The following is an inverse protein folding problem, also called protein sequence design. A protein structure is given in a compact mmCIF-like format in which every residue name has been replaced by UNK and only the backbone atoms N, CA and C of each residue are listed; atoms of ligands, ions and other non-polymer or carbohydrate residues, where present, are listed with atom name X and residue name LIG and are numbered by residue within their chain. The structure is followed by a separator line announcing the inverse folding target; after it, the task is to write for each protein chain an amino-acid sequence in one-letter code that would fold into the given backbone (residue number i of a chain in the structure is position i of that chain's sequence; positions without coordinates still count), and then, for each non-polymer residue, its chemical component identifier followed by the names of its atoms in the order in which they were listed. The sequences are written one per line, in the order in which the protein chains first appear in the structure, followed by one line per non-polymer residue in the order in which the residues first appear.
data_IF_601792179173
#
_entry.id   IF_601792179173
#
_cell.length_a   1.000
_cell.length_b   1.000
_cell.length_c   1.000
_cell.angle_alpha   90.00
_cell.angle_beta   90.00
_cell.angle_gamma   90.00
#
_symmetry.space_group_name_H-M   'P 1'
#
loop_
_entity.id
_entity.type
_entity.pdbx_description
1 polymer ?
#
# COMPACT_ATOMS: atom_id res chain seq x y z
N UNK A 1 -0.92 -18.49 16.61
CA UNK A 1 -1.87 -19.42 16.03
C UNK A 1 -3.31 -18.82 16.75
N UNK A 2 -4.23 -18.34 16.21
CA UNK A 2 -5.77 -17.94 16.61
C UNK A 2 -6.36 -19.62 16.53
N UNK A 3 -6.84 -20.28 17.04
CA UNK A 3 -7.57 -21.21 17.35
C UNK A 3 -9.02 -20.57 17.91
N UNK A 4 -9.84 -20.71 16.88
CA UNK A 4 -11.32 -20.52 17.00
C UNK A 4 -11.80 -21.79 17.23
N UNK A 5 -12.79 -22.31 18.57
CA UNK A 5 -13.57 -23.27 18.63
C UNK A 5 -14.27 -23.73 17.29
N UNK A 6 -14.27 -25.05 16.56
CA UNK A 6 -15.65 -24.87 15.72
C UNK A 6 -16.65 -25.33 15.88
N UNK A 7 -16.52 -25.23 17.08
CA UNK A 7 -17.99 -25.47 18.14
C UNK A 7 -19.36 -24.12 17.65
N UNK A 8 -18.43 -23.69 17.40
CA UNK A 8 -19.17 -21.90 17.70
C UNK A 8 -19.60 -21.55 15.67
N UNK A 9 -19.76 -21.91 15.53
CA UNK A 9 -19.79 -22.00 13.59
C UNK A 9 -21.54 -22.45 13.46
N UNK A 10 -22.36 -22.45 14.25
CA UNK A 10 -23.26 -22.84 13.55
C UNK A 10 -23.85 -22.82 11.79
N UNK A 11 -24.11 -23.49 10.89
CA UNK A 11 -24.20 -23.75 9.54
C UNK A 11 -25.41 -22.60 9.49
N UNK A 12 -25.43 -21.59 9.06
CA UNK A 12 -26.76 -20.52 8.97
C UNK A 12 -27.40 -22.04 8.01
N UNK A 13 -28.87 -22.56 8.15
CA UNK A 13 -29.68 -23.24 7.47
C UNK A 13 -29.98 -22.74 6.21
N UNK A 14 -29.98 -21.85 5.77
CA UNK A 14 -29.93 -21.00 4.07
C UNK A 14 -29.25 -21.97 3.56
N UNK A 15 -30.30 -22.94 2.77
CA UNK A 15 -29.66 -23.52 1.57
C UNK A 15 -28.57 -23.09 0.45
N UNK A 16 -27.29 -22.81 0.77
CA UNK A 16 -26.50 -22.33 -0.59
C UNK A 16 -27.13 -23.16 -1.62
N UNK A 17 -27.93 -22.53 -2.52
CA UNK A 17 -27.71 -23.30 -3.80
C UNK A 17 -27.54 -24.05 -4.23
N UNK A 18 -27.42 -25.31 -5.32
CA UNK A 18 -26.64 -26.12 -5.93
C UNK A 18 -26.59 -25.23 -6.91
N UNK A 19 -25.82 -24.36 -7.28
CA UNK A 19 -25.83 -23.54 -8.88
C UNK A 19 -24.73 -24.33 -9.56
N UNK A 20 -24.61 -24.68 -10.85
CA UNK A 20 -23.67 -25.81 -11.99
C UNK A 20 -22.55 -24.52 -11.92
N UNK A 21 -21.43 -25.03 -11.79
CA UNK A 21 -20.07 -24.44 -12.00
C UNK A 21 -19.82 -23.31 -13.07
N UNK A 22 -20.06 -22.37 -12.48
CA UNK A 22 -19.58 -21.13 -13.84
C UNK A 22 -21.26 -20.09 -13.70
N UNK A 23 -22.35 -20.38 -12.91
CA UNK A 23 -23.03 -19.16 -12.52
C UNK A 23 -22.90 -18.73 -10.98
N UNK A 24 -22.34 -17.98 -10.92
CA UNK A 24 -22.31 -17.04 -9.36
C UNK A 24 -23.37 -16.34 -9.22
N UNK A 25 -24.36 -16.73 -8.48
CA UNK A 25 -25.08 -15.09 -8.04
C UNK A 25 -24.52 -14.51 -6.93
N UNK A 26 -23.68 -13.39 -7.45
CA UNK A 26 -23.06 -12.45 -7.29
C UNK A 26 -23.81 -11.18 -6.07
N UNK A 27 -25.31 -11.20 -6.08
CA UNK A 27 -26.13 -10.72 -5.44
C UNK A 27 -26.53 -11.18 -4.20
N UNK A 28 -26.35 -12.65 -4.12
CA UNK A 28 -26.71 -13.76 -2.90
C UNK A 28 -25.54 -13.38 -1.78
N UNK A 29 -24.07 -13.46 -2.65
CA UNK A 29 -23.17 -13.65 -1.85
C UNK A 29 -22.80 -12.17 -1.69
N UNK A 30 -23.36 -11.11 -1.87
CA UNK A 30 -23.14 -9.69 -1.81
C UNK A 30 -24.65 -9.59 -0.50
N UNK A 31 -25.46 -10.06 -0.30
CA UNK A 31 -26.21 -10.22 0.35
C UNK A 31 -25.88 -10.46 1.61
N UNK A 32 -25.06 -11.93 2.06
CA UNK A 32 -24.41 -12.33 2.99
C UNK A 32 -23.22 -11.14 3.84
N UNK A 33 -22.62 -10.08 3.02
CA UNK A 33 -21.61 -9.61 3.51
C UNK A 33 -21.98 -8.28 3.73
N UNK A 34 -22.92 -7.49 3.28
CA UNK A 34 -23.34 -6.18 3.55
C UNK A 34 -24.43 -6.24 2.51
N UNK A 35 -25.93 -6.22 3.45
CA UNK A 35 -27.10 -5.26 3.20
C UNK A 35 -26.90 -3.64 3.06
N UNK A 36 -26.46 -3.17 1.42
CA UNK A 36 -25.79 -2.06 1.18
C UNK A 36 -27.20 -0.65 1.57
N UNK A 37 -28.45 -1.60 1.99
CA UNK A 37 -29.89 -0.78 1.99
C UNK A 37 -29.77 -0.24 3.20
N UNK A 38 -29.10 -1.22 4.46
CA UNK A 38 -29.19 -0.94 5.44
C UNK A 38 -28.05 -0.20 6.52
N UNK A 39 -26.49 -0.57 5.49
CA UNK A 39 -25.45 0.29 6.33
C UNK A 39 -24.94 1.42 5.31
N UNK A 40 -25.09 2.66 5.34
CA UNK A 40 -24.73 3.32 4.32
C UNK A 40 -23.11 4.00 4.18
N UNK A 41 -22.54 2.38 4.27
CA UNK A 41 -20.26 2.14 4.04
C UNK A 41 -20.52 0.83 3.99
N UNK A 42 -19.56 0.72 3.01
CA UNK A 42 -18.65 -0.16 2.94
C UNK A 42 -18.20 -1.31 4.13
N UNK A 43 -18.28 -1.17 5.16
CA UNK A 43 -18.24 -1.99 6.43
C UNK A 43 -18.51 -3.14 6.15
N UNK A 44 -17.73 -3.78 6.35
CA UNK A 44 -17.87 -5.67 7.06
C UNK A 44 -18.33 -6.00 8.37
N UNK A 45 -18.98 -6.36 8.33
CA UNK A 45 -19.53 -7.05 9.94
C UNK A 45 -19.80 -8.08 10.18
N UNK A 46 -19.81 -8.63 11.43
CA UNK A 46 -20.52 -10.05 11.66
C UNK A 46 -19.01 -10.88 12.08
N UNK A 47 -19.87 -12.07 11.65
CA UNK A 47 -18.55 -13.30 12.37
C UNK A 47 -17.22 -13.23 11.07
N UNK A 48 -17.44 -12.64 9.76
CA UNK A 48 -16.64 -13.23 8.77
C UNK A 48 -15.69 -11.87 8.60
N UNK A 49 -16.05 -10.56 9.14
CA UNK A 49 -14.67 -9.61 9.44
C UNK A 49 -13.88 -10.58 10.56
N UNK A 50 -13.99 -11.35 11.81
CA UNK A 50 -13.18 -11.37 12.24
C UNK A 50 -12.24 -12.69 11.99
N UNK A 51 -11.94 -12.79 10.63
CA UNK A 51 -11.12 -13.77 10.05
C UNK A 51 -10.07 -12.84 9.42
N UNK A 52 -10.26 -11.75 9.10
CA UNK A 52 -9.30 -11.06 9.59
C UNK A 52 -8.45 -10.79 11.21
N UNK A 53 -6.86 -11.54 11.48
CA UNK A 53 -6.46 -10.81 12.85
C UNK A 53 -6.09 -9.16 12.65
N UNK A 54 -5.54 -9.06 11.69
CA UNK A 54 -4.82 -7.73 11.90
C UNK A 54 -5.28 -6.70 10.63
N UNK A 55 -5.38 -5.45 10.43
CA UNK A 55 -5.87 -4.63 9.39
C UNK A 55 -4.63 -4.14 8.82
N UNK A 56 -5.18 -3.16 8.04
CA UNK A 56 -4.29 -2.36 7.03
C UNK A 56 -4.75 -1.00 7.34
N UNK A 57 -3.52 -0.29 8.11
CA UNK A 57 -3.42 0.97 8.07
C UNK A 57 -2.55 1.78 7.65
N UNK A 58 -2.41 2.75 6.78
CA UNK A 58 -1.41 3.62 6.01
C UNK A 58 -0.59 2.57 5.06
N UNK A 59 -0.98 1.26 5.13
CA UNK A 59 0.07 0.78 3.88
C UNK A 59 0.13 -0.55 4.84
N UNK A 60 0.52 -1.18 5.78
CA UNK A 60 1.52 -1.84 7.04
C UNK A 60 -0.06 -2.74 7.44
N UNK A 61 -0.71 -3.71 7.69
CA UNK A 61 -1.25 -5.07 8.12
C UNK A 61 -0.59 -5.39 9.75
N UNK A 62 -0.75 -4.65 10.41
CA UNK A 62 -0.25 -4.66 11.88
C UNK A 62 -1.29 -4.06 13.08
N UNK A 63 -2.44 -3.54 12.63
CA UNK A 63 -3.05 -3.02 13.41
C UNK A 63 -4.01 -4.20 13.65
N UNK A 64 -4.25 -4.38 15.25
CA UNK A 64 -5.29 -5.88 15.47
C UNK A 64 -6.72 -5.34 15.16
N UNK A 65 -7.37 -6.34 14.63
CA UNK A 65 -8.91 -6.10 14.37
C UNK A 65 -9.28 -6.19 15.43
N UNK A 66 -10.58 -5.16 16.21
CA UNK A 66 -11.03 -4.51 17.23
C UNK A 66 -12.31 -5.64 17.03
N UNK A 67 -12.65 -6.21 16.35
CA UNK A 67 -13.75 -7.11 16.55
C UNK A 67 -13.63 -8.67 17.23
N UNK A 68 -11.93 -9.05 17.36
CA UNK A 68 -11.40 -9.89 18.60
C UNK A 68 -11.23 -9.77 19.85
N UNK A 69 -11.62 -8.66 20.23
CA UNK A 69 -12.01 -8.16 21.74
C UNK A 69 -13.48 -8.89 22.30
N UNK A 70 -14.42 -8.90 20.68
CA UNK A 70 -15.66 -9.19 21.42
C UNK A 70 -15.86 -10.16 21.12
N UNK A 71 -17.09 -10.13 22.12
CA UNK A 71 -17.85 -11.94 21.88
C UNK A 71 -18.39 -12.41 20.45
N UNK A 72 -18.75 -13.39 20.38
CA UNK A 72 -19.59 -13.71 18.80
C UNK A 72 -20.80 -13.21 18.96
N UNK A 73 -20.99 -12.10 17.88
CA UNK A 73 -22.15 -11.95 18.37
C UNK A 73 -22.37 -10.55 18.71
N UNK A 74 -21.67 -10.27 19.57
CA UNK A 74 -21.46 -8.60 19.52
C UNK A 74 -21.06 -7.96 18.82
N UNK A 75 -20.96 -6.82 18.58
CA UNK A 75 -22.29 -6.17 19.69
C UNK A 75 -23.11 -5.96 19.18
N UNK A 76 -24.43 -6.20 20.53
CA UNK A 76 -25.76 -6.19 19.71
C UNK A 76 -26.90 -5.08 20.33
N UNK A 77 -27.63 -5.03 19.39
CA UNK A 77 -28.45 -3.73 19.41
C UNK A 77 -28.01 -2.67 19.54
N UNK A 78 -26.32 -2.03 18.37
CA UNK A 78 -26.43 -1.06 17.67
C UNK A 78 -26.88 -0.65 16.76
N UNK A 79 -27.41 0.61 16.74
CA UNK A 79 -28.33 1.36 15.60
C UNK A 79 -27.31 2.63 15.03
N UNK A 80 -26.70 2.97 15.61
CA UNK A 80 -25.12 3.83 15.10
C UNK A 80 -23.68 3.00 15.54
N UNK A 81 -22.64 3.38 14.76
CA UNK A 81 -21.39 3.12 15.13
C UNK A 81 -21.26 1.22 15.21
N UNK A 82 -21.56 0.53 14.68
CA UNK A 82 -21.76 -0.98 14.43
C UNK A 82 -20.07 -1.06 13.78
N UNK A 83 -19.07 -1.28 14.86
CA UNK A 83 -17.76 -2.19 15.04
C UNK A 83 -18.24 -2.78 14.06
N UNK A 84 -17.09 -2.23 12.36
CA UNK A 84 -17.13 -3.20 11.46
C UNK A 84 -15.51 -2.99 10.73
N UNK A 85 -15.10 -4.14 9.87
CA UNK A 85 -14.03 -3.57 9.26
C UNK A 85 -14.50 -3.04 7.86
N UNK A 86 -13.54 -2.06 7.48
CA UNK A 86 -13.40 -1.57 5.98
C UNK A 86 -13.11 -2.69 4.85
N UNK A 87 -13.62 -3.20 3.84
CA UNK A 87 -13.42 -3.80 3.05
C UNK A 87 -11.48 -3.16 2.47
N UNK A 88 -11.24 -1.83 2.13
CA UNK A 88 -9.57 -1.38 2.14
C UNK A 88 -9.04 -1.91 2.98
N UNK A 89 -9.24 -1.87 4.26
CA UNK A 89 -8.62 -2.37 5.53
C UNK A 89 -8.15 -4.22 5.99
N UNK A 90 -8.83 -4.52 5.25
CA UNK A 90 -8.99 -6.71 5.28
C UNK A 90 -7.26 -6.18 4.29
N UNK A 91 -6.51 -7.27 4.00
CA UNK A 91 -5.56 -7.70 3.16
C UNK A 91 -6.09 -9.00 1.91
N UNK A 92 -6.29 -7.95 1.39
CA UNK A 92 -6.92 -8.89 -0.51
C UNK A 92 -5.93 -9.53 -1.11
N UNK A 93 -4.77 -9.73 -0.23
CA UNK A 93 -3.61 -10.49 -1.14
C UNK A 93 -3.14 -11.52 -0.11
N UNK A 94 -2.64 -12.68 -0.95
CA UNK A 94 -1.83 -13.91 -0.61
C UNK A 94 -0.66 -12.83 0.35
N UNK A 95 -0.88 -13.72 2.01
CA UNK A 95 0.29 -13.48 2.78
C UNK A 95 1.50 -13.52 2.22
N UNK A 96 2.42 -13.12 2.32
CA UNK A 96 3.77 -12.73 1.79
C UNK A 96 4.84 -13.22 2.91
N UNK A 97 6.35 -13.70 2.67
CA UNK A 97 7.28 -13.98 3.51
C UNK A 97 8.88 -13.52 2.59
N UNK A 98 9.67 -13.14 2.59
CA UNK A 98 10.92 -12.94 2.42
C UNK A 98 12.08 -14.35 2.72
N UNK A 99 12.81 -14.97 1.80
CA UNK A 99 12.71 -16.16 2.34
C UNK A 99 14.38 -16.18 1.50
N UNK A 100 15.18 -15.70 2.20
CA UNK A 100 16.73 -16.28 1.84
C UNK A 100 17.23 -17.34 1.55
N UNK A 101 17.24 -18.25 0.59
CA UNK A 101 17.37 -19.34 -0.42
C UNK A 101 18.77 -19.26 -0.38
N UNK A 102 19.36 -20.11 0.10
CA UNK A 102 21.04 -20.58 -0.22
C UNK A 102 21.02 -21.69 -1.50
N UNK A 103 21.21 -21.38 -2.02
CA UNK A 103 21.21 -21.91 -3.55
C UNK A 103 22.36 -23.19 -3.68
N UNK A 104 22.51 -24.19 -3.04
CA UNK A 104 23.82 -24.76 -3.41
C UNK A 104 24.52 -25.63 -4.80
N UNK A 105 23.70 -25.15 -5.56
CA UNK A 105 23.84 -25.94 -7.04
C UNK A 105 24.61 -24.88 -7.63
N UNK A 106 23.53 -23.77 -7.92
CA UNK A 106 23.89 -22.39 -8.42
C UNK A 106 25.24 -21.85 -7.43
N UNK A 107 25.29 -22.04 -6.26
CA UNK A 107 26.32 -21.22 -5.38
C UNK A 107 26.45 -19.84 -4.88
N UNK A 108 24.78 -19.84 -5.16
CA UNK A 108 23.95 -18.42 -5.12
C UNK A 108 23.27 -18.03 -4.26
N UNK A 109 23.31 -17.19 -2.86
CA UNK A 109 22.17 -16.63 -2.24
C UNK A 109 21.24 -15.55 -2.89
N UNK A 110 19.96 -15.66 -2.77
CA UNK A 110 18.97 -15.19 -3.59
C UNK A 110 17.68 -15.15 -2.61
N UNK A 111 17.15 -14.04 -2.54
CA UNK A 111 16.01 -13.76 -1.76
C UNK A 111 14.53 -14.35 -2.59
N UNK A 112 13.55 -15.01 -1.89
CA UNK A 112 12.45 -15.44 -2.36
C UNK A 112 11.58 -14.72 -1.93
N UNK A 113 10.45 -14.45 -2.86
CA UNK A 113 8.81 -14.43 -1.99
C UNK A 113 7.97 -15.81 -1.89
N UNK A 114 7.94 -15.91 -0.64
CA UNK A 114 6.92 -17.34 -0.91
C UNK A 114 5.61 -16.31 -0.68
N UNK A 115 4.52 -16.73 -1.02
CA UNK A 115 3.08 -16.11 -0.70
C UNK A 115 2.24 -17.35 -0.91
N UNK A 116 1.66 -17.53 0.24
CA UNK A 116 0.26 -18.50 0.57
C UNK A 116 -0.42 -17.83 1.21
N UNK A 117 -1.85 -18.44 1.55
CA UNK A 117 -2.93 -17.84 1.65
C UNK A 117 -3.99 -19.20 1.16
N UNK A 118 -5.49 -18.15 0.90
CA UNK A 118 -6.12 -18.76 0.45
C UNK A 118 -6.24 -18.37 -0.97
N UNK A 119 -6.28 -19.10 -2.10
CA UNK A 119 -6.54 -18.80 -3.42
C UNK A 119 -7.93 -18.80 -4.16
N UNK A 120 -8.49 -19.57 -3.12
CA UNK A 120 -9.94 -20.43 -4.00
C UNK A 120 -10.82 -20.73 -2.62
N UNK A 121 -12.08 -20.96 -3.15
CA UNK A 121 -13.02 -21.77 -2.24
C UNK A 121 -13.94 -22.66 -3.60
N UNK A 122 -13.57 -23.88 -3.14
CA UNK A 122 -14.44 -25.01 -3.93
C UNK A 122 -15.38 -25.06 -3.11
N UNK A 123 -16.75 -25.47 -3.75
CA UNK A 123 -17.81 -26.54 -3.25
C UNK A 123 -18.14 -27.88 -3.40
N UNK A 124 -18.49 -28.70 -2.72
CA UNK A 124 -18.67 -30.34 -2.75
C UNK A 124 -20.08 -30.29 -2.74
N UNK A 125 -20.10 -31.58 -3.50
CA UNK A 125 -21.52 -31.80 -4.09
C UNK A 125 -22.71 -31.70 -3.23
N UNK A 126 -22.62 -31.60 -1.88
CA UNK A 126 -23.67 -31.18 -0.92
C UNK A 126 -23.85 -29.51 -0.77
N UNK A 127 -23.29 -29.07 -1.30
CA UNK A 127 -23.28 -27.28 -1.59
C UNK A 127 -22.76 -26.73 -0.17
N UNK A 128 -21.55 -27.38 0.21
CA UNK A 128 -20.51 -27.29 1.15
C UNK A 128 -19.50 -26.31 0.76
N UNK A 129 -19.04 -25.06 1.25
CA UNK A 129 -17.59 -24.45 1.05
C UNK A 129 -16.63 -24.61 1.46
N UNK A 130 -15.90 -25.08 0.85
CA UNK A 130 -14.15 -25.21 1.61
C UNK A 130 -13.42 -24.80 0.86
N UNK A 131 -12.72 -23.69 1.52
CA UNK A 131 -11.59 -23.25 1.02
C UNK A 131 -10.20 -24.02 0.40
N UNK A 132 -9.69 -23.13 -0.50
CA UNK A 132 -8.65 -24.06 -0.99
C UNK A 132 -7.45 -22.77 -0.59
N UNK A 133 -6.18 -23.70 0.30
CA UNK A 133 -5.04 -22.79 0.29
C UNK A 133 -3.83 -23.26 -0.92
N UNK A 134 -3.11 -22.11 -1.16
CA UNK A 134 -2.48 -22.26 -2.07
C UNK A 134 -1.30 -21.55 -1.64
N UNK A 135 0.08 -21.56 -2.60
CA UNK A 135 1.24 -20.92 -2.32
C UNK A 135 2.12 -20.99 -3.43
N UNK A 136 3.06 -19.94 -4.03
CA UNK A 136 4.11 -20.14 -4.96
C UNK A 136 4.88 -18.99 -4.47
N UNK A 137 6.37 -19.78 -5.09
CA UNK A 137 7.25 -18.87 -4.77
C UNK A 137 7.78 -17.84 -6.31
N UNK A 138 7.73 -16.92 -6.21
CA UNK A 138 8.15 -15.82 -6.67
C UNK A 138 9.69 -15.10 -6.63
N UNK A 139 10.55 -14.15 -7.53
CA UNK A 139 11.58 -13.85 -7.37
C UNK A 139 10.67 -12.37 -6.07
N UNK A 140 11.67 -12.34 -4.72
CA UNK A 140 11.69 -11.21 -4.11
C UNK A 140 11.29 -9.67 -4.33
N UNK A 141 10.63 -8.79 -4.81
CA UNK A 141 10.76 -7.77 -5.00
C UNK A 141 12.03 -7.36 -4.10
N UNK A 142 12.12 -5.68 -4.56
CA UNK A 142 13.20 -4.99 -3.79
C UNK A 142 12.39 -4.27 -2.46
N UNK A 143 13.31 -4.71 -1.65
CA UNK A 143 13.08 -4.63 0.12
C UNK A 143 13.49 -2.90 0.27
N UNK A 144 12.96 -2.04 0.65
CA UNK A 144 13.17 -0.70 0.87
C UNK A 144 14.11 -1.06 2.01
N UNK A 145 14.08 -1.85 3.14
CA UNK A 145 15.00 -1.82 3.88
C UNK A 145 16.34 -2.28 3.38
N UNK A 146 16.58 -3.16 2.32
CA UNK A 146 18.15 -3.49 1.35
C UNK A 146 18.50 -2.53 1.11
N UNK A 147 17.64 -1.42 0.26
CA UNK A 147 17.77 -0.34 -0.64
C UNK A 147 18.23 0.92 0.43
N UNK A 148 17.79 0.58 1.74
CA UNK A 148 18.44 1.98 3.05
C UNK A 148 19.59 1.79 2.82
N UNK A 149 19.75 0.42 3.01
CA UNK A 149 21.41 -0.35 3.72
C UNK A 149 22.15 0.09 2.54
N UNK A 150 22.02 -0.29 1.58
CA UNK A 150 23.00 0.20 0.48
C UNK A 150 23.06 1.66 0.02
N UNK A 151 22.17 2.26 0.51
CA UNK A 151 22.12 3.94 0.58
C UNK A 151 23.00 4.45 1.58
N UNK A 152 22.75 4.13 2.93
CA UNK A 152 23.70 4.20 3.97
C UNK A 152 25.11 3.97 4.16
N UNK A 153 25.34 2.73 3.09
CA UNK A 153 27.05 2.05 3.16
C UNK A 153 27.35 2.63 2.06
N UNK A 154 26.58 3.14 1.01
CA UNK A 154 27.55 3.61 -0.19
C UNK A 154 27.70 4.97 -0.82
N UNK A 155 26.48 5.79 0.23
CA UNK A 155 26.29 7.41 0.32
C UNK A 155 26.27 8.14 1.72
N UNK A 156 26.35 9.37 1.09
CA UNK A 156 26.20 10.31 2.14
C UNK A 156 24.95 10.65 2.94
N UNK A 157 25.00 10.11 4.28
CA UNK A 157 23.37 10.30 4.82
C UNK A 157 23.61 11.19 6.08
N UNK A 158 22.47 11.60 6.52
CA UNK A 158 22.09 12.43 7.75
C UNK A 158 21.09 11.17 8.60
N UNK A 159 21.56 11.07 10.11
CA UNK A 159 20.56 10.58 10.85
C UNK A 159 18.62 10.62 10.97
N UNK A 160 17.80 9.50 10.93
CA UNK A 160 16.69 10.15 10.98
C UNK A 160 16.26 11.13 12.39
N UNK A 161 15.64 12.36 12.15
CA UNK A 161 15.50 12.93 13.70
C UNK A 161 14.24 12.11 15.00
N UNK A 162 14.63 12.38 15.67
CA UNK A 162 13.99 11.44 16.70
C UNK A 162 12.77 11.69 16.93
N UNK A 163 11.84 12.30 16.06
CA UNK A 163 10.74 12.02 15.87
C UNK A 163 10.08 12.78 14.38
N UNK A 164 9.62 11.89 13.60
CA UNK A 164 8.80 12.86 12.02
C UNK A 164 7.48 13.09 12.82
N UNK A 165 7.07 14.45 12.49
CA UNK A 165 5.52 15.12 12.74
C UNK A 165 5.02 14.36 11.67
N UNK A 166 4.48 13.46 11.15
CA UNK A 166 3.73 12.98 9.68
C UNK A 166 2.35 13.97 9.23
N UNK A 167 2.11 14.88 10.35
CA UNK A 167 0.84 15.82 10.28
C UNK A 167 -0.12 16.53 9.60
N UNK A 168 0.89 16.49 8.53
CA UNK A 168 0.10 17.44 7.54
C UNK A 168 0.37 17.70 6.02
N UNK A 169 1.66 16.97 5.93
CA UNK A 169 2.29 16.70 4.34
C UNK A 169 1.69 15.57 3.46
N UNK A 170 2.04 14.11 4.20
CA UNK A 170 1.45 13.08 3.92
C UNK A 170 -0.06 12.86 4.88
N UNK A 171 -1.10 12.77 3.97
CA UNK A 171 -2.76 12.33 4.27
C UNK A 171 -2.19 10.90 5.05
N UNK A 172 -1.28 9.91 4.29
CA UNK A 172 -0.80 8.91 4.25
C UNK A 172 0.19 8.16 3.40
N UNK A 173 1.43 8.16 4.42
CA UNK A 173 3.02 8.43 3.58
C UNK A 173 2.90 6.44 3.38
N UNK A 174 3.29 6.03 2.23
CA UNK A 174 3.72 4.86 2.23
C UNK A 174 4.33 4.19 2.91
N UNK A 175 4.25 2.96 3.47
CA UNK A 175 5.74 2.43 4.18
C UNK A 175 6.82 2.23 3.83
N UNK A 176 6.81 1.96 2.43
CA UNK A 176 8.74 2.60 1.90
C UNK A 176 8.85 4.01 2.50
N UNK A 177 8.09 4.83 2.22
CA UNK A 177 8.41 6.26 2.78
C UNK A 177 8.76 6.37 4.23
N UNK A 178 8.09 5.78 4.88
CA UNK A 178 8.36 6.07 6.57
C UNK A 178 9.60 4.69 6.75
N UNK A 179 9.71 3.61 6.24
CA UNK A 179 10.69 2.73 6.29
C UNK A 179 12.03 3.94 6.25
N UNK A 180 12.22 4.57 4.86
CA UNK A 180 13.15 5.33 4.71
C UNK A 180 13.42 6.84 5.75
N UNK A 181 12.62 8.07 6.03
CA UNK A 181 12.24 8.22 6.98
C UNK A 181 13.15 7.71 8.19
N UNK A 182 12.80 6.70 8.93
CA UNK A 182 13.19 6.26 10.43
C UNK A 182 14.22 5.96 10.47
N UNK A 183 15.30 5.97 9.43
CA UNK A 183 15.90 5.66 9.13
C UNK A 183 17.16 7.11 8.69
N UNK A 184 16.87 7.42 7.91
CA UNK A 184 17.57 8.39 6.92
C UNK A 184 16.70 9.88 7.14
N UNK A 185 17.59 10.76 7.47
CA UNK A 185 16.88 12.48 7.74
C UNK A 185 17.20 12.39 6.54
N UNK A 186 18.08 12.63 5.98
CA UNK A 186 18.71 12.86 4.45
C UNK A 186 19.59 12.00 3.62
N UNK A 187 19.43 11.95 2.82
CA UNK A 187 20.77 11.53 1.58
C UNK A 187 21.57 12.77 0.61
N UNK A 188 22.40 12.50 0.22
CA UNK A 188 23.27 12.72 -1.12
C UNK A 188 23.44 11.43 -2.06
N UNK A 189 23.20 11.49 -3.74
CA UNK A 189 23.44 10.44 -4.24
C UNK A 189 23.95 10.57 -4.74
N UNK A 190 24.71 9.43 -6.22
CA UNK A 190 25.60 9.89 -7.33
C UNK A 190 25.80 11.40 -7.31
N UNK A 191 27.13 11.40 -6.75
CA UNK A 191 27.95 12.67 -6.28
C UNK A 191 27.20 14.34 -6.54
N UNK A 192 25.98 13.81 -5.72
CA UNK A 192 25.03 14.89 -5.68
C UNK A 192 24.49 15.65 -6.63
N UNK A 193 23.86 14.66 -7.83
CA UNK A 193 22.77 14.41 -8.84
C UNK A 193 21.66 14.33 -8.15
N UNK A 194 21.50 13.64 -7.09
CA UNK A 194 20.17 13.86 -6.00
C UNK A 194 20.42 13.69 -4.74
N UNK A 195 19.02 14.41 -4.55
CA UNK A 195 19.00 14.74 -3.02
C UNK A 195 17.47 14.27 -2.00
N UNK A 196 17.97 13.41 -1.24
CA UNK A 196 16.73 13.38 -0.72
C UNK A 196 16.39 14.41 0.26
N UNK A 197 15.63 14.64 0.35
CA UNK A 197 15.29 15.88 1.34
C UNK A 197 15.06 15.88 2.84
N UNK A 198 15.36 16.36 3.45
CA UNK A 198 14.97 16.36 4.80
C UNK A 198 13.22 15.95 4.92
N UNK A 199 12.32 15.07 5.58
CA UNK A 199 11.38 15.12 5.99
C UNK A 199 10.64 17.04 5.87
N UNK A 200 11.46 17.56 6.85
CA UNK A 200 10.93 19.21 7.40
C UNK A 200 11.52 20.13 5.86
N UNK A 201 12.34 19.70 5.13
CA UNK A 201 11.83 20.41 3.46
C UNK A 201 10.92 19.89 2.35
N UNK A 202 10.60 18.77 2.77
CA UNK A 202 9.77 18.34 1.16
C UNK A 202 8.70 19.55 0.87
N UNK A 203 8.29 19.83 -0.01
CA UNK A 203 7.28 19.89 -0.33
C UNK A 203 6.16 19.99 -0.83
N UNK A 204 4.93 20.48 -0.80
CA UNK A 204 3.82 20.08 -1.74
C UNK A 204 3.53 20.98 -3.16
N UNK A 205 3.75 20.09 -4.11
CA UNK A 205 3.63 20.87 -5.38
C UNK A 205 2.22 20.70 -6.10
N UNK A 206 1.96 21.89 -6.23
CA UNK A 206 0.19 22.09 -6.28
C UNK A 206 -0.05 22.18 -7.75
N UNK A 207 -1.14 21.86 -8.22
CA UNK A 207 -1.26 21.75 -9.93
C UNK A 207 -3.25 21.43 -10.10
N UNK A 208 -3.69 21.48 -10.90
CA UNK A 208 -5.09 21.39 -11.15
C UNK A 208 -6.06 22.52 -10.11
N UNK A 209 -7.26 22.31 -10.05
CA UNK A 209 -7.62 23.15 -9.24
C UNK A 209 -8.77 22.12 -8.28
N UNK A 210 -8.42 21.21 -8.36
CA UNK A 210 -8.78 20.50 -7.08
C UNK A 210 -7.89 20.39 -5.45
N UNK A 211 -6.82 21.22 -5.57
CA UNK A 211 -5.96 20.61 -4.76
C UNK A 211 -5.45 19.31 -4.97
N UNK A 212 -5.17 18.95 -6.01
CA UNK A 212 -4.09 17.92 -6.18
C UNK A 212 -2.92 18.57 -6.15
N UNK A 213 -2.17 17.80 -5.61
CA UNK A 213 -0.30 17.85 -4.99
C UNK A 213 0.40 16.88 -5.69
N UNK A 214 1.68 16.93 -5.61
CA UNK A 214 2.74 16.07 -5.89
C UNK A 214 3.65 16.23 -4.01
N UNK A 215 3.89 15.79 -3.63
CA UNK A 215 5.23 15.87 -2.17
C UNK A 215 6.22 15.72 -2.48
N UNK A 216 7.04 16.88 -2.61
CA UNK A 216 8.62 16.60 -3.63
C UNK A 216 9.62 15.99 -2.68
N UNK A 217 10.34 14.83 -2.73
CA UNK A 217 11.00 14.07 -1.90
C UNK A 217 12.28 13.94 -2.31
N UNK A 218 12.73 14.28 -3.63
CA UNK A 218 14.31 13.98 -3.86
C UNK A 218 14.09 15.53 -4.67
N UNK A 219 15.59 15.75 -4.67
CA UNK A 219 15.82 16.70 -5.75
C UNK A 219 16.74 15.95 -6.91
N UNK A 220 16.48 16.78 -8.10
CA UNK A 220 17.37 16.14 -9.30
C UNK A 220 18.71 17.24 -9.10
N UNK A 221 19.53 17.21 -9.90
CA UNK A 221 20.50 18.12 -10.55
C UNK A 221 20.26 19.39 -11.61
N UNK A 222 19.17 18.92 -11.96
CA UNK A 222 18.46 19.42 -13.38
C UNK A 222 17.63 20.09 -12.83
N UNK A 223 17.20 20.40 -11.54
CA UNK A 223 16.18 21.30 -11.23
C UNK A 223 14.63 20.69 -11.20
N UNK A 224 14.81 19.32 -11.76
CA UNK A 224 13.59 18.69 -11.37
C UNK A 224 13.20 18.20 -9.87
N UNK A 225 12.43 17.48 -9.41
CA UNK A 225 12.09 16.56 -8.20
C UNK A 225 11.34 15.48 -8.42
N UNK A 226 11.52 14.18 -7.94
CA UNK A 226 10.84 13.25 -7.67
C UNK A 226 9.68 13.58 -6.25
N UNK A 227 8.89 12.98 -6.55
CA UNK A 227 7.54 13.07 -5.67
C UNK A 227 6.64 12.26 -5.75
N UNK A 228 5.55 11.96 -4.68
CA UNK A 228 4.95 11.35 -4.96
C UNK A 228 2.97 11.89 -4.36
N UNK A 229 2.63 11.07 -5.31
CA UNK A 229 1.22 11.51 -5.55
C UNK A 229 0.31 10.19 -4.97
N UNK A 230 -0.96 10.11 -4.23
CA UNK A 230 -1.91 9.52 -3.55
C UNK A 230 -2.85 9.40 -4.45
N UNK A 231 -3.04 8.50 -5.32
CA UNK A 231 -4.48 8.18 -5.18
C UNK A 231 -5.48 7.71 -4.54
N UNK A 232 -5.79 8.03 -3.73
CA UNK A 232 -6.77 8.27 -2.67
C UNK A 232 -7.98 7.02 -3.10
N UNK A 233 -8.83 7.06 -4.18
CA UNK A 233 -9.31 5.99 -4.60
C UNK A 233 -9.07 4.54 -4.47
N UNK A 234 -7.85 4.44 -4.63
CA UNK A 234 -7.04 3.17 -5.13
C UNK A 234 -6.11 2.70 -3.89
N UNK A 235 -6.16 4.02 -3.11
CA UNK A 235 -4.64 3.46 -1.95
C UNK A 235 -3.95 3.43 -2.26
N UNK A 236 -3.53 4.14 -3.33
CA UNK A 236 -2.00 3.53 -4.29
C UNK A 236 -1.08 4.95 -4.04
N UNK A 237 0.00 4.74 -3.80
CA UNK A 237 1.16 5.87 -4.16
C UNK A 237 2.10 5.81 -5.12
N UNK A 238 1.92 7.14 -6.39
CA UNK A 238 2.36 6.81 -7.50
C UNK A 238 3.46 7.87 -7.79
N UNK A 239 4.63 7.66 -8.22
CA UNK A 239 5.69 8.51 -8.03
C UNK A 239 5.90 8.92 -9.49
N UNK A 240 6.38 10.76 -9.45
CA UNK A 240 6.52 11.27 -10.92
C UNK A 240 7.39 11.73 -10.51
N UNK A 241 8.21 12.27 -11.97
CA UNK A 241 9.45 13.31 -11.98
C UNK A 241 8.22 14.95 -12.54
N UNK A 242 8.59 15.98 -11.60
CA UNK A 242 8.62 17.44 -12.48
C UNK A 242 9.28 18.24 -11.70
N UNK A 243 8.63 19.38 -12.93
CA UNK A 243 9.30 20.76 -11.95
C UNK A 243 8.34 21.52 -10.81
N UNK A 244 9.39 22.09 -10.14
CA UNK A 244 8.17 22.81 -8.63
C UNK A 244 8.63 24.29 -9.31
N UNK A 245 8.23 25.32 -9.46
CA UNK A 245 8.12 26.81 -8.71
C UNK A 245 7.86 27.51 -7.40
N UNK A 246 8.72 28.12 -6.80
CA UNK A 246 8.23 28.44 -5.68
C UNK A 246 7.42 29.86 -5.89
N UNK A 247 6.01 29.84 -5.51
CA UNK A 247 5.56 30.97 -5.66
C UNK A 247 5.59 31.33 -3.63
N UNK A 248 4.65 32.94 -3.71
CA UNK A 248 4.32 33.54 -2.54
C UNK A 248 3.06 33.52 -2.39
N UNK A 249 1.88 33.09 -1.55
CA UNK A 249 0.89 33.34 -1.45
C UNK A 249 0.03 33.65 0.34
N UNK A 250 -0.19 34.59 0.47
CA UNK A 250 -0.40 34.95 1.72
C UNK A 250 0.89 35.06 3.01
N UNK A 251 1.40 35.49 2.65
CA UNK A 251 3.13 35.71 3.02
C UNK A 251 3.76 33.67 3.22
N UNK A 252 3.45 32.62 2.89
CA UNK A 252 3.83 31.68 2.99
C UNK A 252 4.18 31.07 1.32
N UNK A 253 5.70 30.21 1.72
CA UNK A 253 6.00 30.00 0.46
C UNK A 253 5.10 28.98 -0.55
N UNK A 254 4.76 28.90 -1.12
CA UNK A 254 4.55 27.49 -2.06
C UNK A 254 4.91 26.90 -3.07
N UNK A 255 4.51 26.21 -3.70
CA UNK A 255 5.49 25.32 -5.13
C UNK A 255 4.30 24.48 -5.91
N UNK A 256 4.34 25.52 -6.94
CA UNK A 256 3.26 25.08 -8.22
C UNK A 256 4.09 23.95 -9.18
N UNK A 257 3.46 23.51 -10.05
CA UNK A 257 3.76 22.10 -10.89
C UNK A 257 4.21 22.76 -12.14
N UNK A 258 5.37 22.82 -12.81
CA UNK A 258 5.57 23.88 -14.13
C UNK A 258 4.92 23.29 -15.19
N UNK A 259 4.93 21.88 -14.82
CA UNK A 259 5.10 20.86 -16.17
C UNK A 259 3.49 20.79 -16.61
N UNK A 260 3.18 20.49 -17.61
CA UNK A 260 1.60 20.38 -17.84
C UNK A 260 1.53 18.32 -17.73
N UNK A 261 0.11 18.63 -16.94
CA UNK A 261 0.55 17.20 -15.99
C UNK A 261 0.51 16.17 -17.26
N UNK A 262 0.10 16.19 -18.67
CA UNK A 262 0.16 15.69 -19.37
C UNK A 262 1.88 15.06 -20.15
N UNK A 263 2.96 15.68 -19.64
CA UNK A 263 4.24 15.93 -19.67
C UNK A 263 4.99 15.41 -18.72
N UNK A 264 4.10 14.85 -17.19
CA UNK A 264 4.70 14.82 -15.94
C UNK A 264 4.86 13.06 -16.35
N UNK A 265 6.18 12.71 -16.07
CA UNK A 265 6.23 10.89 -16.27
C UNK A 265 5.91 10.34 -15.02
N UNK A 266 5.20 9.29 -14.96
CA UNK A 266 4.53 8.08 -13.91
C UNK A 266 5.94 7.18 -13.62
N UNK A 267 6.85 7.26 -12.91
CA UNK A 267 7.47 6.16 -12.74
C UNK A 267 7.21 4.84 -12.27
N UNK A 268 6.00 4.25 -11.42
CA UNK A 268 5.23 3.33 -11.03
C UNK A 268 4.92 3.68 -9.31
N UNK A 269 5.03 2.44 -8.81
CA UNK A 269 4.28 2.93 -7.07
C UNK A 269 5.03 2.32 -6.26
N UNK A 270 6.11 1.39 -5.89
CA UNK A 270 7.24 1.24 -5.43
C UNK A 270 8.70 2.35 -5.39
N UNK A 271 8.37 2.76 -3.98
CA UNK A 271 9.78 3.59 -3.94
C UNK A 271 11.26 2.75 -3.48
N UNK A 272 11.12 1.81 -3.27
CA UNK A 272 11.71 0.92 -3.33
C UNK A 272 12.78 0.23 -4.66
N UNK A 273 11.48 0.18 -5.58
CA UNK A 273 11.96 -0.49 -7.23
C UNK A 273 12.43 0.87 -7.62
N UNK A 274 12.14 2.18 -7.46
CA UNK A 274 12.88 3.17 -8.25
C UNK A 274 14.29 3.39 -7.86
N UNK A 275 14.13 3.34 -6.46
CA UNK A 275 15.94 4.05 -5.71
C UNK A 275 16.63 3.14 -6.00
N UNK A 276 15.82 1.65 -6.11
CA UNK A 276 17.23 0.34 -6.10
C UNK A 276 17.83 0.43 -8.08
N UNK A 277 16.95 0.76 -8.73
CA UNK A 277 16.92 0.77 -9.75
C UNK A 277 17.54 2.40 -10.55
N UNK A 278 17.61 2.85 -9.73
CA UNK A 278 18.43 4.35 -9.72
C UNK A 278 19.77 4.00 -9.47
N UNK A 279 19.96 3.34 -8.19
CA UNK A 279 21.29 2.57 -7.97
C UNK A 279 21.97 2.09 -8.39
N UNK A 280 21.33 1.23 -9.53
CA UNK A 280 22.18 -0.12 -10.55
C UNK A 280 22.16 1.11 -11.66
N UNK A 281 21.41 2.27 -11.72
CA UNK A 281 21.60 2.70 -13.31
C UNK A 281 22.76 4.30 -12.94
N UNK A 282 23.04 4.81 -11.70
CA UNK A 282 23.69 5.86 -11.42
C UNK A 282 23.09 6.97 -11.56
N UNK A 283 21.37 6.76 -11.14
CA UNK A 283 20.38 7.95 -11.13
C UNK A 283 19.56 7.72 -12.71
N UNK A 284 19.75 7.17 -13.66
CA UNK A 284 19.13 6.90 -14.51
C UNK A 284 17.51 6.36 -14.24
N UNK A 285 16.65 7.03 -14.79
CA UNK A 285 15.46 6.35 -14.32
C UNK A 285 14.22 6.81 -15.71
N UNK A 286 14.90 6.84 -16.63
CA UNK A 286 14.00 7.40 -17.87
C UNK A 286 13.19 5.72 -18.37
N UNK A 287 13.94 4.61 -18.17
CA UNK A 287 13.53 3.54 -18.53
C UNK A 287 12.36 2.38 -17.38
N UNK A 288 12.30 3.48 -16.07
CA UNK A 288 11.13 3.54 -15.54
C UNK A 288 9.44 3.74 -15.93
N UNK A 289 9.60 5.00 -16.85
CA UNK A 289 8.24 5.47 -17.16
C UNK A 289 7.62 4.70 -17.48
N UNK A 290 5.88 4.48 -16.55
CA UNK A 290 4.77 3.89 -16.56
C UNK A 290 3.79 4.49 -17.50
N UNK A 291 3.77 5.75 -17.65
CA UNK A 291 2.36 6.87 -17.61
C UNK A 291 2.39 7.40 -17.57
N UNK A 292 1.41 8.78 -17.28
CA UNK A 292 1.51 10.34 -17.28
C UNK A 292 0.79 10.52 -16.48
N UNK A 293 0.55 12.01 -15.56
CA UNK A 293 0.08 12.23 -14.46
C UNK A 293 -0.92 12.65 -14.71
N UNK A 294 -1.75 12.90 -15.63
CA UNK A 294 -2.70 13.63 -16.53
C UNK A 294 -3.68 12.25 -16.36
N UNK A 295 -3.31 10.52 -16.30
CA UNK A 295 -4.13 9.64 -16.44
C UNK A 295 -4.14 9.28 -14.94
N UNK A 296 -3.64 10.00 -14.10
CA UNK A 296 -4.41 9.13 -12.47
C UNK A 296 -5.14 10.14 -11.99
N UNK A 297 -5.44 11.50 -12.74
CA UNK A 297 -6.08 12.17 -12.38
C UNK A 297 -8.00 12.77 -12.57
N UNK A 298 -7.58 11.70 -13.76
CA UNK A 298 -9.22 12.25 -14.77
C UNK A 298 -10.58 10.81 -14.30
N UNK A 299 -10.20 11.01 -12.83
CA UNK A 299 -10.94 10.26 -12.72
C UNK A 299 -12.68 10.48 -11.67
#
# INVERSE_FOLDING_TARGET
MVTFPVDDVLPAPETLATQPLGDVDTAFWQRIYSPADAYGGKEITGWAARFYPYLKLYGTVDRPNPLLELRLGEPRDMTTDIPGIRSHSVPGTLSKVIVNVNDQVAGENRAVALHAGLVGVAQDDDGALRPIAGWHVASAPVQIDDVIDRIVRDHVTTPAPPEVNWGWGWTSPSGDVIALYNRIGSATLFDGAWRIRPFVEQCNVWFGDRWDRVVAAIDLADGRCIGAINDVEQETTHWVVCRAEAFTEDGRQKYRLVDEPADVPVLGTSLAMLLDAALDSGGDITHLETGRLDQLIVR
#
